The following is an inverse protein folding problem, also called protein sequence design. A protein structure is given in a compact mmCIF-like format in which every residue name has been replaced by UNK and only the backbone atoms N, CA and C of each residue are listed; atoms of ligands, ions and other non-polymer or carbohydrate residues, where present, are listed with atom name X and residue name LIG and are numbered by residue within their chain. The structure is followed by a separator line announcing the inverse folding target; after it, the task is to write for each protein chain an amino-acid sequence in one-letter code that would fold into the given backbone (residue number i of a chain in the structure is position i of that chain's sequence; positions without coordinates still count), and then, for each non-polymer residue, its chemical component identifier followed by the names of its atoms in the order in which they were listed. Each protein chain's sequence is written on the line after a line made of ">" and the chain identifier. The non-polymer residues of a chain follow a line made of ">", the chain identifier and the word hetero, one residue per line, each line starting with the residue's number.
data_IF_038854774947
#
_entry.id   IF_038854774947
#
_cell.length_a   1.000
_cell.length_b   1.000
_cell.length_c   1.000
_cell.angle_alpha   90.00
_cell.angle_beta   90.00
_cell.angle_gamma   90.00
#
_symmetry.space_group_name_H-M   'P 1'
#
loop_
_entity.id
_entity.type
_entity.pdbx_description
1 polymer ?
#
# COMPACT_ATOMS: atom_id res chain seq x y z
N UNK A 1 -11.83 -5.91 21.60
CA UNK A 1 -12.68 -5.80 20.32
C UNK A 1 -11.52 -5.35 19.19
N UNK A 2 -11.94 -6.79 18.04
CA UNK A 2 -11.32 -5.52 16.57
C UNK A 2 -11.68 -4.36 16.20
N UNK A 3 -11.20 -3.57 15.71
CA UNK A 3 -11.66 -2.18 14.81
C UNK A 3 -12.25 -2.95 13.50
N UNK A 4 -13.14 -2.28 13.29
CA UNK A 4 -13.57 -2.69 11.86
C UNK A 4 -12.73 -1.93 10.86
N UNK A 5 -13.14 -2.18 9.71
CA UNK A 5 -11.98 -1.48 8.71
C UNK A 5 -13.04 0.31 8.18
N UNK A 6 -14.42 0.26 8.49
CA UNK A 6 -14.54 1.21 8.30
C UNK A 6 -14.48 2.57 9.79
N UNK A 7 -13.91 2.28 10.57
CA UNK A 7 -13.74 3.05 11.79
C UNK A 7 -11.55 2.79 11.72
N UNK A 8 -11.34 2.61 10.60
CA UNK A 8 -9.60 2.99 10.80
C UNK A 8 -9.41 4.54 10.47
N UNK A 9 -8.60 4.53 11.30
CA UNK A 9 -7.65 6.19 11.35
C UNK A 9 -6.50 5.73 10.01
N UNK A 10 -5.97 6.68 9.77
CA UNK A 10 -4.36 7.05 9.12
C UNK A 10 -3.35 5.94 9.93
N UNK A 11 -3.29 5.64 11.03
CA UNK A 11 -2.28 4.97 11.95
C UNK A 11 -3.04 3.85 11.22
N UNK A 12 -4.09 3.18 11.96
CA UNK A 12 -4.60 1.84 11.68
C UNK A 12 -4.21 0.94 10.30
N UNK A 13 -4.34 2.45 9.18
CA UNK A 13 -3.98 1.83 7.93
C UNK A 13 -2.95 1.67 7.83
N UNK A 14 -1.98 2.15 8.49
CA UNK A 14 -0.50 2.42 7.91
C UNK A 14 -0.18 0.57 8.92
N UNK A 15 -0.39 0.70 10.12
CA UNK A 15 -0.27 -0.32 11.17
C UNK A 15 -0.37 -2.03 10.10
N UNK A 16 -1.67 -1.71 9.84
CA UNK A 16 -2.20 -3.32 8.68
C UNK A 16 -1.28 -3.22 7.48
N UNK A 17 -0.59 -2.28 6.97
CA UNK A 17 0.35 -2.78 5.91
C UNK A 17 1.64 -2.79 6.26
N UNK A 18 2.00 -2.18 7.16
CA UNK A 18 3.24 -2.14 7.67
C UNK A 18 3.70 -3.55 8.69
N UNK A 19 2.82 -4.12 9.22
CA UNK A 19 3.10 -5.36 10.22
C UNK A 19 2.19 -6.37 9.66
N UNK A 20 0.73 -6.44 9.78
CA UNK A 20 -0.26 -7.15 9.68
C UNK A 20 0.18 -7.89 7.52
N UNK A 21 0.64 -6.84 6.73
CA UNK A 21 0.19 -7.28 5.43
C UNK A 21 1.70 -6.84 4.79
N UNK A 22 2.61 -7.05 6.12
CA UNK A 22 3.89 -6.43 5.50
C UNK A 22 4.19 -6.95 4.13
N UNK A 23 4.50 -8.51 3.65
CA UNK A 23 4.99 -9.66 2.82
C UNK A 23 3.59 -10.13 1.93
N UNK A 24 2.59 -9.51 2.23
CA UNK A 24 1.55 -10.40 1.91
C UNK A 24 1.01 -9.54 0.12
N UNK A 25 1.30 -10.10 -0.83
CA UNK A 25 0.55 -10.04 -2.49
C UNK A 25 -0.23 -10.27 -2.87
N UNK A 26 -1.24 -11.03 -2.14
CA UNK A 26 -2.29 -11.49 -2.08
C UNK A 26 -3.67 -10.54 -1.88
N UNK A 27 -4.58 -10.79 -2.48
CA UNK A 27 -5.73 -10.32 -2.50
C UNK A 27 -5.86 -8.69 -2.79
N UNK A 28 -6.96 -7.91 -2.38
CA UNK A 28 -7.07 -6.40 -3.06
C UNK A 28 -6.56 -5.18 -2.35
N UNK A 29 -6.36 -4.20 -2.31
CA UNK A 29 -5.90 -2.90 -0.99
C UNK A 29 -7.13 -2.04 -1.65
N UNK A 30 -7.29 -1.58 -0.77
CA UNK A 30 -8.30 -0.31 -0.72
C UNK A 30 -7.30 1.08 -1.65
N UNK A 31 -7.91 2.04 -1.67
CA UNK A 31 -7.30 3.45 -1.97
C UNK A 31 -6.38 4.38 -0.46
N UNK A 32 -7.29 3.79 0.69
CA UNK A 32 -6.62 4.28 1.93
C UNK A 32 -6.18 3.86 2.51
N UNK A 33 -6.19 2.19 2.18
CA UNK A 33 -4.63 1.16 2.88
C UNK A 33 -3.46 1.90 2.11
N UNK A 34 -3.34 2.24 0.62
CA UNK A 34 -2.06 2.79 -0.17
C UNK A 34 -1.69 4.16 0.32
N UNK A 35 -2.71 4.82 0.46
CA UNK A 35 -2.26 6.25 0.24
C UNK A 35 -1.86 6.61 1.74
N UNK A 36 -2.37 6.38 3.21
CA UNK A 36 -2.42 6.43 4.35
C UNK A 36 -1.00 5.36 4.73
N UNK A 37 -0.72 4.41 3.77
CA UNK A 37 0.44 4.03 4.07
C UNK A 37 2.02 4.57 3.59
N UNK A 38 1.49 5.32 2.15
CA UNK A 38 2.69 6.41 1.50
C UNK A 38 2.71 7.40 2.60
N UNK A 39 1.21 7.95 2.64
CA UNK A 39 1.74 9.41 3.80
C UNK A 39 2.34 9.09 5.13
N UNK A 40 2.18 8.00 5.81
CA UNK A 40 2.55 7.54 6.99
C UNK A 40 4.30 7.20 6.49
N UNK A 41 5.06 6.54 5.91
CA UNK A 41 6.28 6.48 5.34
C UNK A 41 6.77 8.01 4.91
N UNK A 42 5.96 8.82 4.51
CA UNK A 42 6.47 10.26 3.86
C UNK A 42 6.95 11.11 5.21
N UNK A 43 6.05 10.99 6.07
CA UNK A 43 6.32 11.52 7.97
C UNK A 43 7.25 10.88 8.31
N UNK A 44 7.52 9.72 8.24
CA UNK A 44 8.39 8.94 9.08
C UNK A 44 9.22 9.35 8.56
N UNK A 45 10.16 9.39 7.80
CA UNK A 45 10.75 9.44 6.29
C UNK A 45 11.54 11.28 6.52
N UNK A 46 10.66 11.90 6.38
CA UNK A 46 11.21 13.25 6.16
C UNK A 46 12.12 13.98 7.33
N UNK A 47 11.97 13.90 8.70
CA UNK A 47 12.70 14.71 9.49
C UNK A 47 14.15 13.84 9.75
N UNK A 48 14.41 12.30 9.58
CA UNK A 48 15.76 12.10 8.96
C UNK A 48 16.32 12.00 7.92
N UNK A 49 15.94 12.31 6.68
CA UNK A 49 16.34 13.08 5.55
C UNK A 49 16.66 14.12 5.64
N UNK A 50 15.97 15.23 6.48
CA UNK A 50 16.34 16.43 6.74
C UNK A 50 17.61 16.59 7.66
N UNK A 51 17.04 15.92 8.48
CA UNK A 51 18.54 15.68 9.61
C UNK A 51 19.91 15.93 9.05
N UNK A 52 19.84 14.42 7.56
CA UNK A 52 20.85 14.50 7.29
C UNK A 52 21.16 15.57 6.03
N UNK A 53 20.76 16.41 5.71
CA UNK A 53 21.03 17.37 4.83
C UNK A 53 21.36 18.76 6.17
N UNK A 54 20.87 18.83 6.97
CA UNK A 54 21.57 19.89 8.22
C UNK A 54 22.58 19.38 8.49
N UNK A 55 22.81 17.94 8.53
CA UNK A 55 24.34 17.79 8.88
C UNK A 55 25.25 17.64 7.76
N UNK A 56 25.09 17.44 6.79
CA UNK A 56 26.19 18.07 5.73
C UNK A 56 25.91 19.68 5.47
N UNK A 57 25.30 20.40 5.45
CA UNK A 57 25.44 21.74 5.77
C UNK A 57 26.39 22.48 7.08
N UNK A 58 25.91 21.56 7.81
CA UNK A 58 26.82 22.07 8.65
C UNK A 58 28.17 21.47 9.28
N UNK A 59 28.62 20.68 8.39
CA UNK A 59 29.71 20.28 7.65
C UNK A 59 30.26 18.91 9.24
N UNK A 60 28.76 18.62 10.21
CA UNK A 60 28.64 17.51 10.81
C UNK A 60 28.70 15.86 10.58
N UNK A 61 29.87 15.50 10.04
CA UNK A 61 29.65 14.31 9.40
C UNK A 61 28.98 13.21 10.35
N UNK A 62 28.98 12.90 11.74
CA UNK A 62 27.86 12.14 12.48
C UNK A 62 26.61 12.65 12.53
N UNK A 63 26.10 14.08 12.53
CA UNK A 63 24.72 14.23 12.20
C UNK A 63 24.38 13.63 10.61
N UNK A 64 24.73 14.23 9.64
CA UNK A 64 24.67 13.43 8.69
C UNK A 64 25.09 12.08 8.55
N UNK A 65 25.68 11.25 9.43
CA UNK A 65 25.33 9.63 9.08
C UNK A 65 24.48 9.61 9.67
N UNK A 66 24.17 9.37 10.92
CA UNK A 66 22.95 9.14 11.39
C UNK A 66 21.61 9.43 11.02
N UNK A 67 21.42 10.51 10.43
CA UNK A 67 20.66 11.16 9.33
C UNK A 67 20.07 9.71 8.33
N UNK A 68 20.98 9.69 7.42
CA UNK A 68 21.24 8.41 6.93
C UNK A 68 20.84 7.07 6.42
N UNK A 69 21.55 6.75 7.80
CA UNK A 69 21.58 5.41 8.45
C UNK A 69 20.01 4.85 9.10
N UNK A 70 19.73 5.84 9.97
CA UNK A 70 17.97 5.96 9.96
C UNK A 70 17.01 5.89 9.06
N UNK A 71 17.63 7.06 7.66
CA UNK A 71 16.61 6.83 6.79
C UNK A 71 17.06 5.35 5.58
N UNK A 72 17.93 5.09 5.40
CA UNK A 72 18.35 3.70 4.75
C UNK A 72 17.27 2.48 5.73
N UNK A 73 17.28 2.36 7.26
CA UNK A 73 16.73 1.27 7.51
C UNK A 73 15.49 1.43 7.26
N UNK A 74 14.75 2.48 7.88
CA UNK A 74 13.40 2.96 7.15
C UNK A 74 12.69 2.21 6.23
N UNK A 75 13.81 2.80 5.17
CA UNK A 75 13.82 2.71 3.69
C UNK A 75 13.57 1.45 3.08
N UNK A 76 14.65 0.77 3.59
CA UNK A 76 14.42 -1.01 3.28
C UNK A 76 13.68 -1.77 4.32
N UNK A 77 13.25 -1.04 5.49
CA UNK A 77 12.12 -2.26 6.16
C UNK A 77 10.85 -2.02 5.59
N UNK A 78 10.54 -0.99 5.17
CA UNK A 78 9.42 -0.84 4.43
C UNK A 78 8.84 -0.66 2.68
N UNK A 79 10.42 -1.35 2.55
CA UNK A 79 10.11 -1.66 0.77
C UNK A 79 9.47 -3.13 0.53
N UNK A 80 9.51 -3.83 1.14
CA UNK A 80 8.70 -5.29 1.02
C UNK A 80 7.05 -4.62 1.29
N UNK A 81 6.67 -3.98 2.30
CA UNK A 81 5.37 -3.85 2.84
C UNK A 81 4.60 -2.76 1.65
N UNK A 82 5.59 -1.75 1.44
CA UNK A 82 5.12 -0.98 -0.30
C UNK A 82 5.04 -1.53 -1.35
N UNK A 83 5.88 -2.77 -1.70
CA UNK A 83 5.39 -3.38 -3.08
C UNK A 83 4.43 -4.30 -2.97
N UNK A 84 4.13 -4.69 -2.00
CA UNK A 84 2.97 -5.80 -1.34
C UNK A 84 1.88 -4.67 -1.28
N UNK A 85 1.71 -3.71 -0.86
CA UNK A 85 0.22 -3.02 -0.80
C UNK A 85 0.23 -2.40 -2.27
N UNK A 86 1.46 -2.13 -3.46
CA UNK A 86 1.50 -1.70 -4.44
C UNK A 86 0.61 -2.81 -5.35
N UNK A 87 1.28 -3.96 -5.25
CA UNK A 87 0.81 -4.73 -6.23
C UNK A 87 -1.06 -5.10 -5.47
N UNK A 88 -1.22 -5.08 -4.47
CA UNK A 88 -2.52 -5.56 -4.65
C UNK A 88 -3.54 -4.43 -4.54
N UNK A 89 -3.19 -3.42 -4.82
CA UNK A 89 -3.66 -1.91 -5.19
C UNK A 89 -3.80 -2.37 -6.83
N UNK A 90 -2.76 -2.90 -7.39
CA UNK A 90 -2.97 -2.86 -9.18
C UNK A 90 -4.04 -3.86 -9.14
N UNK A 91 -3.86 -5.33 -8.04
CA UNK A 91 -4.88 -6.25 -8.24
C UNK A 91 -6.53 -5.73 -7.74
N UNK A 92 -6.64 -4.65 -6.94
CA UNK A 92 -7.79 -3.96 -6.79
C UNK A 92 -8.42 -3.48 -8.22
N UNK A 93 -8.08 -3.13 -8.97
CA UNK A 93 -8.35 -2.26 -10.45
C UNK A 93 -8.45 -3.70 -11.75
N UNK A 94 -7.81 -5.18 -11.05
CA UNK A 94 -8.09 -5.80 -11.81
C UNK A 94 -7.04 -6.24 -12.56
N UNK A 95 -5.53 -5.30 -12.03
CA UNK A 95 -4.53 -5.68 -12.79
C UNK A 95 -3.26 -6.60 -12.53
N UNK A 96 -2.54 -7.50 -13.04
CA UNK A 96 -2.03 -8.19 -12.71
C UNK A 96 -0.41 -7.12 -11.60
N UNK A 97 -0.22 -7.96 -10.59
CA UNK A 97 1.14 -6.83 -9.85
C UNK A 97 2.59 -6.77 -10.91
N UNK A 98 2.53 -7.53 -12.13
CA UNK A 98 3.69 -7.38 -12.67
C UNK A 98 3.28 -5.86 -13.50
N UNK A 99 2.51 -5.16 -13.33
CA UNK A 99 2.15 -4.09 -14.65
C UNK A 99 3.25 -2.66 -13.38
N UNK A 100 3.44 -3.25 -12.38
CA UNK A 100 4.26 -2.25 -11.20
C UNK A 100 5.39 -2.19 -12.38
N UNK A 101 6.02 -2.75 -12.79
CA UNK A 101 7.66 -2.96 -13.71
C UNK A 101 7.56 -2.26 -14.71
N UNK A 102 6.13 -1.26 -14.91
CA UNK A 102 6.16 -0.53 -15.84
C UNK A 102 6.94 1.03 -15.66
N UNK A 103 6.78 1.20 -14.33
CA UNK A 103 7.81 2.22 -13.69
C UNK A 103 9.08 2.62 -14.13
N UNK A 104 9.50 1.49 -14.75
CA UNK A 104 10.86 1.31 -15.10
C UNK A 104 10.86 2.25 -16.88
N UNK A 105 10.26 2.33 -17.08
CA UNK A 105 9.66 3.35 -18.64
C UNK A 105 9.74 5.15 -17.87
N UNK A 106 11.23 5.82 -18.16
CA UNK A 106 10.66 6.92 -17.23
C UNK A 106 9.78 7.94 -17.82
N UNK A 107 9.32 8.52 -16.97
CA UNK A 107 8.37 9.83 -16.78
C UNK A 107 6.89 8.95 -17.42
N UNK A 108 6.77 8.39 -18.10
CA UNK A 108 5.39 7.54 -18.33
C UNK A 108 4.73 6.66 -17.88
N UNK A 109 5.88 5.54 -17.38
CA UNK A 109 5.57 4.69 -15.96
C UNK A 109 4.53 5.05 -15.06
N UNK A 110 6.08 6.81 -13.95
CA UNK A 110 5.08 6.28 -13.25
C UNK A 110 3.72 7.35 -12.85
N UNK A 111 3.90 8.36 -14.15
CA UNK A 111 2.76 8.94 -14.49
C UNK A 111 0.85 7.52 -14.54
N UNK A 112 1.44 7.28 -14.95
CA UNK A 112 0.50 5.51 -15.33
C UNK A 112 0.62 4.91 -14.12
N UNK A 113 1.14 4.65 -13.58
CA UNK A 113 1.12 4.23 -12.11
C UNK A 113 0.42 4.91 -11.40
N UNK A 114 0.67 6.47 -11.33
CA UNK A 114 0.50 7.59 -10.16
C UNK A 114 -2.11 7.08 -10.35
N UNK A 115 -1.79 7.05 -11.70
CA UNK A 115 -3.45 7.43 -12.20
C UNK A 115 -4.02 6.27 -11.93
N UNK A 116 -3.22 4.92 -12.05
CA UNK A 116 -3.81 3.40 -11.84
C UNK A 116 -4.02 3.54 -9.95
N UNK A 117 -3.50 3.95 -9.55
CA UNK A 117 -3.55 4.31 -7.85
C UNK A 117 -4.16 5.05 -7.19
N UNK A 118 -4.90 6.21 -8.57
CA UNK A 118 -5.87 6.91 -8.00
C UNK A 118 -7.55 6.60 -8.45
N UNK A 119 -7.15 5.85 -9.46
CA UNK A 119 -8.29 5.06 -10.25
C UNK A 119 -9.58 4.07 -8.54
N UNK A 120 -10.65 3.90 -9.10
CA UNK A 120 -11.38 3.15 -7.77
C UNK A 120 -11.19 2.07 -8.52
N UNK A 121 -11.47 1.00 -7.18
CA UNK A 121 -11.52 -0.63 -7.65
C UNK A 121 -12.91 -0.84 -8.37
N UNK A 122 -12.47 -2.07 -8.79
CA UNK A 122 -13.37 -2.75 -8.92
C UNK A 122 -14.93 -3.20 -8.06
N UNK A 123 -15.92 -3.04 -8.24
CA UNK A 123 -17.21 -2.73 -6.97
C UNK A 123 -17.70 -4.08 -7.11
N UNK A 124 -17.16 -5.50 -8.15
CA UNK A 124 -17.39 -6.73 -8.01
C UNK A 124 -16.05 -7.34 -7.52
N UNK A 125 -16.12 -8.89 -7.25
CA UNK A 125 -15.73 -9.52 -6.91
C UNK A 125 -14.60 -9.99 -8.44
N UNK A 126 -13.52 -9.58 -8.60
CA UNK A 126 -12.39 -10.02 -9.71
C UNK A 126 -11.58 -10.88 -9.44
N UNK A 127 -10.82 -11.21 -10.29
CA UNK A 127 -9.71 -12.03 -10.56
C UNK A 127 -9.30 -12.11 -9.20
N UNK A 128 -8.84 -11.72 -8.30
CA UNK A 128 -8.00 -11.07 -7.24
C UNK A 128 -8.53 -11.25 -5.90
N UNK A 129 -10.38 -11.28 -6.29
CA UNK A 129 -10.77 -11.84 -4.63
C UNK A 129 -12.20 -10.58 -4.92
N UNK A 130 -12.73 -10.38 -3.83
CA UNK A 130 -14.00 -9.63 -3.37
C UNK A 130 -13.68 -8.37 -3.12
N UNK A 131 -14.85 -7.84 -3.37
CA UNK A 131 -14.17 -5.79 -2.95
C UNK A 131 -14.21 -5.76 -1.65
N UNK A 132 -12.67 -5.16 -1.35
CA UNK A 132 -12.71 -5.31 -0.17
C UNK A 132 -13.49 -3.63 0.84
N UNK A 133 -14.11 -3.58 0.31
CA UNK A 133 -15.09 -2.16 0.52
C UNK A 133 -16.69 -3.03 0.66
N UNK A 134 -17.17 -3.99 0.33
CA UNK A 134 -18.34 -4.70 0.28
C UNK A 134 -18.33 -6.15 0.48
N UNK A 135 -17.73 -6.12 1.91
CA UNK A 135 -17.41 -7.38 2.58
C UNK A 135 -18.65 -8.38 2.58
N UNK A 136 -19.99 -7.86 2.52
CA UNK A 136 -21.04 -8.47 2.60
C UNK A 136 -21.72 -9.03 1.67
N UNK A 137 -20.92 -8.86 0.49
CA UNK A 137 -21.02 -9.58 -1.18
C UNK A 137 -20.70 -11.22 -0.96
N UNK A 138 -19.73 -11.33 -0.27
CA UNK A 138 -19.19 -12.74 0.02
C UNK A 138 -20.34 -13.71 0.96
N UNK A 139 -20.81 -13.08 1.96
CA UNK A 139 -21.70 -13.67 2.70
C UNK A 139 -23.08 -13.75 1.85
N UNK A 140 -23.38 -13.41 1.21
CA UNK A 140 -24.57 -13.59 0.08
C UNK A 140 -24.43 -14.89 -1.12
N UNK A 141 -23.44 -15.06 -1.71
CA UNK A 141 -22.95 -15.78 -2.48
C UNK A 141 -22.90 -17.48 -1.63
N UNK A 142 -22.24 -17.62 0.17
CA UNK A 142 -22.47 -18.64 0.57
C UNK A 142 -23.62 -19.03 0.99
N UNK A 143 -24.92 -17.95 1.07
CA UNK A 143 -26.19 -18.48 1.24
C UNK A 143 -27.20 -19.02 0.25
N UNK A 144 -26.61 -18.81 -1.20
CA UNK A 144 -27.54 -18.91 -2.28
C UNK A 144 -27.65 -20.57 -2.34
N UNK A 145 -28.45 -20.69 -2.02
CA UNK A 145 -28.70 -22.72 -2.39
C UNK A 145 -28.53 -22.73 -3.86
N UNK A 146 -28.24 -24.04 -4.19
CA UNK A 146 -28.13 -23.74 -5.81
C UNK A 146 -29.12 -24.18 -6.06
N UNK A 147 -29.89 -23.74 -6.85
CA UNK A 147 -30.81 -23.85 -7.70
C UNK A 147 -30.85 -25.42 -8.67
N UNK A 148 -30.40 -26.60 -8.22
CA UNK A 148 -30.27 -27.67 -8.92
C UNK A 148 -31.84 -27.42 -10.02
N UNK A 149 -31.23 -27.12 -10.99
CA UNK A 149 -32.21 -27.45 -11.96
C UNK A 149 -32.91 -28.44 -12.51
N UNK A 150 -34.06 -28.66 -12.53
CA UNK A 150 -34.78 -30.04 -12.49
C UNK A 150 -35.05 -29.98 -13.97
#
# INVERSE_FOLDING_TARGET
>A
MEKQESDYNMIDWWKKVAFRNYANFSGRARRAEYWYFVLGNFILIIPFYVLAIVGVSNENIGLSLLGNIVYLVIALGFFIPGLAVAVRRLHDINKSGWYYFIVLIPLIGAIVLLVWFFTDGDRFTNNYGADPKNLNEVEFDFERPEITSL
#
